data_IF_160299020533
#
_entry.id   IF_160299020533
#
_cell.length_a   1.000
_cell.length_b   1.000
_cell.length_c   1.000
_cell.angle_alpha   90.00
_cell.angle_beta   90.00
_cell.angle_gamma   90.00
#
_symmetry.space_group_name_H-M   'P 1'
#
loop_
_entity.id
_entity.type
_entity.pdbx_description
1 polymer ?
#
# COMPACT_ATOMS: atom_id res chain seq x y z
N UNK A 1 -6.52 -4.75 -4.64
CA UNK A 1 -6.03 -5.90 -3.93
C UNK A 1 -4.28 -6.46 -3.85
N UNK A 2 -3.69 -5.78 -5.22
CA UNK A 2 -2.33 -6.45 -4.82
C UNK A 2 -1.53 -5.91 -4.13
N UNK A 3 -0.24 -6.68 -3.46
CA UNK A 3 0.79 -6.21 -2.35
C UNK A 3 1.93 -6.64 -3.39
N UNK A 4 2.77 -5.42 -3.50
CA UNK A 4 4.39 -4.88 -4.32
C UNK A 4 5.11 -4.26 -3.10
N UNK A 5 6.26 -4.39 -3.49
CA UNK A 5 7.74 -4.03 -2.81
C UNK A 5 7.81 -2.01 -3.70
N UNK A 6 8.22 -1.70 -2.83
CA UNK A 6 8.37 -0.63 -3.16
C UNK A 6 9.96 -0.33 -3.66
N UNK A 7 10.31 0.41 -4.75
CA UNK A 7 11.60 0.60 -4.57
C UNK A 7 12.32 1.93 -5.31
N UNK A 8 13.45 2.26 -5.51
CA UNK A 8 14.37 3.75 -6.01
C UNK A 8 14.72 2.99 -7.12
N UNK A 9 14.35 2.17 -7.93
CA UNK A 9 15.59 1.56 -8.90
C UNK A 9 15.70 -0.47 -8.68
N UNK A 10 15.98 -1.08 -10.00
CA UNK A 10 16.07 -1.96 -9.65
C UNK A 10 16.99 -2.96 -8.84
N UNK A 11 16.95 -3.84 -7.60
CA UNK A 11 17.26 -4.17 -7.24
C UNK A 11 17.56 -3.53 -5.51
N UNK A 12 16.37 -2.37 -5.38
CA UNK A 12 16.59 -1.22 -3.94
C UNK A 12 15.44 -1.53 -3.15
N UNK A 13 14.25 -2.64 -3.12
CA UNK A 13 13.56 -3.07 -2.47
C UNK A 13 13.96 -3.86 -1.43
N UNK A 14 13.79 -3.42 0.12
CA UNK A 14 13.82 -3.64 1.61
C UNK A 14 12.42 -3.71 1.89
N UNK A 15 12.19 -3.12 2.99
CA UNK A 15 11.09 -3.58 4.21
C UNK A 15 9.69 -2.90 3.44
N UNK A 16 9.97 -1.66 2.43
CA UNK A 16 8.69 -0.55 2.16
C UNK A 16 8.12 -1.45 1.18
N UNK A 17 6.76 -1.76 1.46
CA UNK A 17 6.02 -2.39 0.57
C UNK A 17 3.97 -1.39 0.46
N UNK A 18 3.75 -1.79 -0.73
CA UNK A 18 2.35 -0.70 -1.05
C UNK A 18 1.39 -2.10 -1.46
N UNK A 19 -0.39 -0.96 -0.77
CA UNK A 19 -1.46 -1.88 -1.44
C UNK A 19 -2.17 -1.49 -2.64
N UNK A 20 -2.87 -2.11 -3.53
CA UNK A 20 -3.43 -1.47 -4.90
C UNK A 20 -4.69 -1.35 -4.31
N UNK A 21 -5.55 -0.69 -4.01
CA UNK A 21 -6.65 -0.64 -3.46
C UNK A 21 -7.67 -0.86 -4.65
N UNK A 22 -7.76 0.19 -6.18
CA UNK A 22 -8.21 0.13 -7.07
C UNK A 22 -7.32 -0.14 -8.57
N UNK A 23 -7.72 -0.57 -9.18
CA UNK A 23 -7.23 -0.85 -10.54
C UNK A 23 -5.91 -0.17 -11.01
N UNK A 24 -4.84 -0.42 -11.16
CA UNK A 24 -3.76 0.47 -11.31
C UNK A 24 -3.00 -0.05 -12.37
N UNK A 25 -2.23 0.62 -13.30
CA UNK A 25 -1.62 -0.17 -14.10
C UNK A 25 -0.01 0.26 -13.59
N UNK A 26 0.93 -0.33 -12.74
CA UNK A 26 2.36 -0.74 -12.59
C UNK A 26 3.16 -0.40 -13.53
N UNK A 27 4.23 -0.02 -13.03
CA UNK A 27 5.42 0.06 -14.04
C UNK A 27 5.95 -1.70 -13.97
N UNK A 28 7.01 -2.27 -15.03
CA UNK A 28 7.56 -3.70 -14.78
C UNK A 28 8.44 -4.25 -13.54
N UNK A 29 9.28 -2.61 -13.14
CA UNK A 29 10.08 -2.82 -11.97
C UNK A 29 9.25 -3.16 -10.97
N UNK A 30 8.33 -3.05 -10.17
CA UNK A 30 7.66 -3.43 -9.02
C UNK A 30 7.60 -4.89 -9.30
N UNK A 31 8.35 -5.37 -7.89
CA UNK A 31 7.88 -7.12 -7.00
C UNK A 31 6.56 -7.28 -7.03
N UNK A 32 5.44 -8.08 -7.71
CA UNK A 32 4.51 -8.40 -6.55
C UNK A 32 4.91 -9.56 -5.95
N UNK A 33 4.45 -9.42 -4.47
CA UNK A 33 4.85 -10.28 -3.38
C UNK A 33 3.64 -11.00 -2.84
N UNK A 34 2.41 -10.85 -3.18
CA UNK A 34 1.11 -11.13 -2.67
C UNK A 34 -0.03 -10.71 -3.11
N UNK A 35 -1.25 -10.54 -2.45
CA UNK A 35 -2.57 -10.14 -2.37
C UNK A 35 -3.03 -9.85 -0.98
N UNK A 36 -3.97 -9.02 -1.15
CA UNK A 36 -5.00 -9.13 0.21
C UNK A 36 -6.20 -10.03 -0.25
N UNK A 37 -6.29 -11.07 0.64
CA UNK A 37 -7.25 -11.58 0.64
C UNK A 37 -8.79 -11.41 1.42
N UNK A 38 -8.73 -10.33 2.55
CA UNK A 38 -9.78 -9.87 3.35
C UNK A 38 -9.03 -8.97 3.75
N UNK A 39 -10.12 -7.89 4.04
CA UNK A 39 -10.01 -6.28 4.48
C UNK A 39 -9.65 -5.31 3.69
N UNK A 40 -9.65 -5.27 2.50
CA UNK A 40 -9.28 -4.78 1.32
C UNK A 40 -10.15 -3.61 1.46
N UNK A 41 -11.78 -3.59 1.96
CA UNK A 41 -12.54 -2.71 2.43
C UNK A 41 -11.97 -1.62 3.24
N UNK A 42 -11.37 -1.83 4.34
CA UNK A 42 -10.38 -0.90 5.15
C UNK A 42 -9.44 0.05 4.68
N UNK A 43 -8.53 -0.96 3.50
CA UNK A 43 -7.50 0.03 2.52
C UNK A 43 -8.60 1.04 1.81
N UNK A 44 -9.54 0.68 1.34
CA UNK A 44 -10.43 1.07 0.48
C UNK A 44 -11.29 2.75 1.15
N UNK A 45 -11.47 2.46 2.83
CA UNK A 45 -12.18 3.16 3.54
C UNK A 45 -11.07 4.38 3.90
N UNK A 46 -9.67 3.76 3.58
CA UNK A 46 -8.54 5.52 4.28
C UNK A 46 -8.76 5.92 2.82
N UNK A 47 -8.73 5.29 1.76
CA UNK A 47 -7.98 5.81 0.27
C UNK A 47 -9.14 7.03 0.32
N UNK A 48 -10.54 6.85 0.75
CA UNK A 48 -11.69 7.95 0.94
C UNK A 48 -11.45 8.66 1.35
N UNK A 49 -11.14 8.91 2.57
CA UNK A 49 -10.73 10.30 3.07
C UNK A 49 -9.59 11.09 2.42
N UNK A 50 -9.12 10.55 1.64
CA UNK A 50 -7.83 11.38 0.82
C UNK A 50 -7.01 11.80 1.69
N UNK A 51 -5.75 12.44 1.28
CA UNK A 51 -4.40 13.25 1.56
C UNK A 51 -5.13 14.23 2.66
N UNK A 52 -4.18 13.92 3.86
CA UNK A 52 -4.44 14.97 4.56
C UNK A 52 -4.14 17.13 4.69
N UNK A 53 -4.92 17.69 4.78
CA UNK A 53 -5.21 19.47 4.05
C UNK A 53 -3.47 20.09 4.05
N UNK A 54 -2.79 19.35 5.08
CA UNK A 54 -1.24 20.17 5.30
C UNK A 54 -0.72 19.16 4.24
N UNK A 55 -0.95 18.68 2.79
CA UNK A 55 -0.21 18.16 1.42
C UNK A 55 -0.25 19.16 0.71
N UNK A 56 1.20 19.02 0.53
CA UNK A 56 1.44 20.32 -0.44
C UNK A 56 0.75 19.28 -2.12
N UNK A 57 0.19 18.73 -1.99
CA UNK A 57 -0.23 18.27 -3.05
C UNK A 57 -1.30 16.89 -2.99
N UNK A 58 -2.36 17.67 -3.69
CA UNK A 58 -4.22 16.92 -3.60
C UNK A 58 -4.00 15.36 -3.63
N UNK A 59 -2.96 14.49 -4.29
CA UNK A 59 -3.07 13.56 -4.69
C UNK A 59 -1.92 12.17 -4.25
N UNK A 60 -0.83 13.20 -3.30
CA UNK A 60 0.11 12.40 -2.66
C UNK A 60 0.50 13.17 -1.04
N UNK A 61 0.69 12.35 -0.02
CA UNK A 61 0.98 12.57 1.05
C UNK A 61 0.18 11.78 2.16
N UNK A 62 0.41 12.62 2.99
CA UNK A 62 0.03 11.92 4.39
C UNK A 62 -1.28 11.63 4.79
N UNK A 63 -2.20 10.36 4.41
CA UNK A 63 -3.34 10.43 4.78
C UNK A 63 -3.72 10.99 5.53
N UNK A 64 -5.08 11.15 5.42
CA UNK A 64 -6.13 12.40 6.21
C UNK A 64 -6.49 11.44 7.45
N UNK A 65 -6.94 10.01 7.27
CA UNK A 65 -7.08 8.99 8.27
C UNK A 65 -5.95 8.30 8.78
N UNK A 66 -5.04 8.71 9.96
CA UNK A 66 -4.13 7.72 9.93
C UNK A 66 -4.36 6.33 9.87
N UNK A 67 -3.58 5.19 9.35
CA UNK A 67 -3.52 4.21 9.07
C UNK A 67 -1.92 3.30 10.04
N UNK A 68 -2.29 2.86 10.73
CA UNK A 68 -0.98 2.21 11.48
C UNK A 68 -1.04 0.60 11.73
N UNK A 69 0.33 0.08 11.26
CA UNK A 69 0.63 -1.23 11.72
C UNK A 69 0.79 -1.50 13.32
N UNK A 70 0.08 -2.02 13.70
CA UNK A 70 0.06 -1.91 15.37
C UNK A 70 1.07 -3.67 15.70
N UNK A 71 0.71 -4.34 14.95
CA UNK A 71 1.17 -5.87 15.04
C UNK A 71 1.28 -6.61 13.57
N UNK A 72 2.01 -7.71 13.21
CA UNK A 72 1.81 -8.54 12.37
C UNK A 72 1.87 -9.65 12.67
N UNK A 73 1.31 -10.77 12.29
CA UNK A 73 0.92 -12.15 12.39
C UNK A 73 1.60 -12.78 11.15
N UNK A 74 2.58 -13.93 11.49
CA UNK A 74 2.40 -15.25 9.91
C UNK A 74 2.31 -16.35 10.55
N UNK A 75 1.18 -16.53 9.77
CA UNK A 75 0.63 -17.81 9.60
C UNK A 75 1.21 -19.06 8.36
N UNK A 76 1.88 -19.74 9.01
CA UNK A 76 2.71 -20.91 8.25
C UNK A 76 1.43 -20.86 7.06
N UNK A 77 1.82 -21.23 6.14
CA UNK A 77 0.50 -22.10 5.27
C UNK A 77 -0.12 -23.33 5.26
N UNK A 78 -1.04 -23.80 4.74
CA UNK A 78 -1.37 -25.01 4.65
C UNK A 78 0.23 -26.02 4.72
#
# INVERSE_FOLDING_TARGET
GTVAMANRGPNTSSSQFFLVYKDTMLGPNYSIVGQVTTGLDVIEYVAAQGVSDSSSNPADGTPAQPLVIKTATVRNGP
#
